data_IF_477678909792
#
_entry.id   IF_477678909792
#
_cell.length_a   1.000
_cell.length_b   1.000
_cell.length_c   1.000
_cell.angle_alpha   90.00
_cell.angle_beta   90.00
_cell.angle_gamma   90.00
#
_symmetry.space_group_name_H-M   'P 1'
#
loop_
_entity.id
_entity.type
_entity.pdbx_description
1 polymer ?
#
# COMPACT_ATOMS: atom_id res chain seq x y z
N UNK A 1 -27.00 -5.60 4.22
CA UNK A 1 -26.05 -4.59 5.00
C UNK A 1 -24.66 -4.42 4.55
N UNK A 2 -24.20 -3.21 3.99
CA UNK A 2 -23.09 -3.02 3.76
C UNK A 2 -21.39 -4.00 5.30
N UNK A 3 -21.94 -3.80 5.99
CA UNK A 3 -21.13 -4.43 6.60
C UNK A 3 -20.74 -5.82 6.14
N UNK A 4 -21.87 -6.82 6.12
CA UNK A 4 -21.41 -8.20 5.44
C UNK A 4 -20.36 -8.15 4.31
N UNK A 5 -20.50 -7.79 3.07
CA UNK A 5 -19.62 -7.91 2.11
C UNK A 5 -18.45 -6.90 3.02
N UNK A 6 -18.41 -5.89 3.43
CA UNK A 6 -17.11 -5.32 3.99
C UNK A 6 -16.12 -6.36 4.70
N UNK A 7 -17.28 -6.87 5.77
CA UNK A 7 -16.37 -7.89 6.83
C UNK A 7 -15.62 -9.23 5.41
N UNK A 8 -16.56 -8.96 4.56
CA UNK A 8 -16.11 -10.23 3.49
C UNK A 8 -14.54 -9.87 3.09
N UNK A 9 -13.99 -8.49 2.65
CA UNK A 9 -13.00 -8.21 2.56
C UNK A 9 -11.90 -7.81 2.84
N UNK A 10 -10.91 -8.63 2.22
CA UNK A 10 -9.45 -9.10 2.93
C UNK A 10 -8.37 -8.35 1.40
N UNK A 11 -7.87 -8.16 2.37
CA UNK A 11 -6.21 -7.28 1.08
C UNK A 11 -5.35 -8.65 0.21
N UNK A 12 -5.11 -8.47 -0.78
CA UNK A 12 -4.36 -9.58 -0.74
C UNK A 12 -3.11 -8.93 -2.10
N UNK A 13 -2.59 -10.04 -2.11
CA UNK A 13 -1.24 -9.61 -3.10
C UNK A 13 -1.43 -8.15 -3.97
N UNK A 14 -0.30 -7.63 -4.01
CA UNK A 14 -0.72 -6.38 -5.41
C UNK A 14 -1.91 -5.59 -5.78
N UNK A 15 -2.87 -5.98 -4.24
CA UNK A 15 -3.57 -4.93 -3.78
C UNK A 15 -3.22 -3.70 -3.78
N UNK A 16 -3.68 -2.44 -4.20
CA UNK A 16 -3.40 -1.15 -2.79
C UNK A 16 -4.51 -0.76 -2.61
N UNK A 17 -4.22 -0.42 -1.41
CA UNK A 17 -4.98 -0.22 -0.21
C UNK A 17 -4.48 1.30 0.28
N UNK A 18 -6.02 1.95 0.96
CA UNK A 18 -5.77 3.43 1.92
C UNK A 18 -5.11 2.55 3.33
N UNK A 19 -4.35 2.61 3.82
CA UNK A 19 -4.15 2.51 5.48
C UNK A 19 -3.43 3.58 6.04
N UNK A 20 -3.96 3.82 7.45
CA UNK A 20 -3.55 4.69 8.22
C UNK A 20 -1.78 4.44 8.28
N UNK A 21 -1.33 5.19 8.12
CA UNK A 21 0.53 4.89 8.18
C UNK A 21 0.83 5.57 9.48
N UNK A 22 0.40 6.24 10.32
CA UNK A 22 0.98 6.63 11.67
C UNK A 22 1.41 5.62 12.57
N UNK A 23 2.59 5.92 13.21
CA UNK A 23 2.89 5.26 14.11
C UNK A 23 2.43 5.25 15.35
N UNK A 24 1.50 6.47 15.58
CA UNK A 24 0.98 6.31 17.18
C UNK A 24 -0.53 6.01 16.73
N UNK A 25 -1.57 5.26 17.62
CA UNK A 25 -2.28 5.44 17.17
C UNK A 25 -3.12 6.25 18.43
N UNK A 26 -4.34 6.53 17.63
CA UNK A 26 -5.05 7.77 18.97
C UNK A 26 -4.83 9.28 18.39
N UNK A 27 -3.81 9.34 17.72
CA UNK A 27 -3.79 10.99 17.10
C UNK A 27 -5.06 11.49 16.52
N UNK A 28 -4.98 12.87 16.43
CA UNK A 28 -6.49 13.17 15.84
C UNK A 28 -6.43 13.26 14.49
N UNK A 29 -5.52 13.10 13.93
CA UNK A 29 -5.23 13.30 12.35
C UNK A 29 -4.43 12.08 12.13
N UNK A 30 -5.56 11.61 11.22
CA UNK A 30 -5.10 10.45 10.76
C UNK A 30 -4.04 10.56 9.31
N UNK A 31 -3.12 9.80 9.07
CA UNK A 31 -1.87 9.82 8.05
C UNK A 31 -2.37 8.29 7.03
N UNK A 32 -3.62 8.89 6.52
CA UNK A 32 -3.82 8.16 5.43
C UNK A 32 -3.47 7.97 4.17
N UNK A 33 -2.22 6.04 4.04
CA UNK A 33 -1.74 6.59 2.17
C UNK A 33 -2.11 5.20 2.18
N UNK A 34 -1.47 5.61 0.31
CA UNK A 34 -1.89 3.96 -0.22
C UNK A 34 -0.98 3.30 -0.13
N UNK A 35 -1.06 2.14 0.06
CA UNK A 35 -0.12 1.24 0.47
C UNK A 35 -0.13 -0.29 -0.24
N UNK A 36 0.77 -0.46 -0.81
CA UNK A 36 0.68 -2.03 -1.44
C UNK A 36 1.15 -2.67 -0.96
N UNK A 37 0.34 -3.89 -0.90
CA UNK A 37 -0.15 -5.22 -0.50
C UNK A 37 0.96 -5.96 -0.81
N UNK A 38 1.94 -6.71 -0.19
CA UNK A 38 3.06 -8.04 -0.75
C UNK A 38 2.46 -9.28 -0.54
N UNK A 39 1.97 -9.55 0.98
CA UNK A 39 1.81 -10.53 1.93
C UNK A 39 0.46 -10.87 0.91
N UNK A 40 0.08 -12.45 0.91
CA UNK A 40 -1.08 -13.07 0.25
C UNK A 40 -2.00 -12.95 1.22
N UNK A 41 -3.51 -12.57 0.40
CA UNK A 41 -4.73 -12.80 1.10
C UNK A 41 -4.75 -14.11 2.57
N UNK A 42 -4.49 -15.06 2.31
CA UNK A 42 -4.72 -15.82 3.55
C UNK A 42 -3.64 -15.99 4.75
N UNK A 43 -2.69 -15.09 4.61
CA UNK A 43 -1.75 -14.87 5.35
C UNK A 43 -2.68 -13.22 5.96
N UNK A 44 -3.25 -12.53 4.99
CA UNK A 44 -3.60 -11.04 5.64
C UNK A 44 -4.94 -11.69 6.38
N UNK A 45 -5.75 -12.68 6.00
CA UNK A 45 -6.93 -12.84 6.80
C UNK A 45 -6.52 -13.75 7.98
N UNK A 46 -5.60 -14.54 8.40
CA UNK A 46 -5.71 -15.32 9.16
C UNK A 46 -5.28 -14.56 10.41
N UNK A 47 -3.87 -13.19 10.14
CA UNK A 47 -3.36 -12.68 11.20
C UNK A 47 -3.75 -11.39 11.41
N UNK A 48 -4.47 -10.79 10.33
CA UNK A 48 -5.19 -9.13 10.46
C UNK A 48 -4.30 -8.36 10.03
N UNK A 49 -2.66 -8.89 9.67
CA UNK A 49 -1.80 -8.41 9.18
C UNK A 49 -1.69 -8.02 8.17
N UNK A 50 -0.65 -6.91 7.27
CA UNK A 50 -0.67 -6.89 5.83
C UNK A 50 0.89 -6.72 6.00
N UNK A 51 1.90 -7.25 5.12
CA UNK A 51 3.02 -6.77 4.78
C UNK A 51 3.27 -6.24 3.47
N UNK A 52 3.88 -5.05 3.63
CA UNK A 52 4.00 -4.28 1.88
C UNK A 52 4.62 -3.23 2.10
N UNK A 53 4.47 -2.50 1.07
CA UNK A 53 5.38 -0.99 0.88
C UNK A 53 4.35 0.58 0.68
N UNK A 54 4.73 1.05 1.33
CA UNK A 54 4.26 2.77 1.58
C UNK A 54 4.70 3.61 0.27
N UNK A 55 3.54 4.10 -0.38
CA UNK A 55 3.43 4.59 -1.82
C UNK A 55 3.27 6.10 -1.75
N UNK A 56 3.94 7.08 -2.48
CA UNK A 56 3.84 8.22 -2.32
C UNK A 56 4.07 9.38 -3.18
N UNK A 57 4.06 10.48 -3.36
CA UNK A 57 3.63 11.28 -4.61
C UNK A 57 5.02 12.11 -4.29
N UNK A 58 5.55 11.97 -3.75
CA UNK A 58 6.91 13.39 -2.69
C UNK A 58 8.19 13.23 -4.26
N UNK A 59 7.97 14.22 -4.85
CA UNK A 59 8.99 14.21 -6.12
C UNK A 59 10.39 13.99 -6.20
N UNK A 60 11.09 14.30 -4.96
CA UNK A 60 12.04 13.67 -4.38
C UNK A 60 12.46 12.38 -4.76
N UNK A 61 11.80 11.60 -4.82
CA UNK A 61 11.82 9.74 -5.13
C UNK A 61 12.15 9.71 -6.67
N UNK A 62 11.58 10.77 -7.55
CA UNK A 62 12.31 10.19 -8.99
C UNK A 62 13.83 10.31 -8.46
N UNK A 63 14.70 10.44 -7.86
CA UNK A 63 16.15 10.03 -7.97
C UNK A 63 16.52 8.87 -6.88
N UNK A 64 15.45 8.73 -6.16
CA UNK A 64 15.22 6.87 -5.56
C UNK A 64 15.48 5.94 -5.87
N UNK A 65 16.80 5.67 -6.27
CA UNK A 65 16.94 4.15 -6.53
C UNK A 65 16.57 2.85 -6.24
N UNK A 66 15.69 3.36 -5.21
CA UNK A 66 14.25 2.12 -4.58
C UNK A 66 13.32 2.29 -4.49
N UNK A 67 12.91 3.47 -5.13
CA UNK A 67 11.89 3.86 -5.53
C UNK A 67 10.83 3.58 -7.16
N UNK A 68 9.96 2.60 -7.30
CA UNK A 68 9.46 2.42 -8.24
C UNK A 68 8.08 3.24 -8.67
N UNK A 69 8.51 3.57 -10.09
CA UNK A 69 7.31 4.36 -10.39
C UNK A 69 6.11 2.99 -11.00
N UNK A 70 4.92 3.50 -10.26
CA UNK A 70 3.68 3.04 -9.86
C UNK A 70 2.60 3.49 -10.68
N UNK A 71 2.80 4.75 -11.57
CA UNK A 71 1.64 5.74 -12.27
C UNK A 71 1.59 6.87 -12.00
N UNK A 72 0.63 7.03 -12.46
CA UNK A 72 -0.04 8.82 -11.85
C UNK A 72 -1.53 8.52 -11.04
N UNK A 73 -1.12 9.56 -9.91
CA UNK A 73 -1.86 9.26 -8.94
C UNK A 73 -3.32 10.18 -9.34
N UNK A 74 -4.32 9.71 -8.60
CA UNK A 74 -5.38 10.35 -9.28
C UNK A 74 -6.09 11.33 -7.70
N UNK A 75 -7.32 11.82 -7.44
CA UNK A 75 -7.97 12.80 -6.81
C UNK A 75 -7.12 13.83 -6.29
N UNK A 76 -7.09 14.34 -5.80
CA UNK A 76 -6.41 15.02 -4.65
C UNK A 76 -4.75 15.72 -5.42
N UNK A 77 -4.41 14.69 -5.77
CA UNK A 77 -2.55 14.58 -6.30
C UNK A 77 -2.84 14.04 -7.89
N UNK A 78 -3.97 13.95 -8.52
CA UNK A 78 -4.11 14.24 -9.82
C UNK A 78 -2.94 14.64 -10.94
N UNK A 79 -2.36 13.52 -11.58
CA UNK A 79 -1.45 14.12 -12.42
C UNK A 79 0.13 14.20 -11.89
N UNK A 80 -0.21 13.86 -10.21
CA UNK A 80 1.46 13.48 -9.86
C UNK A 80 2.09 12.31 -9.92
N UNK A 81 3.22 11.57 -9.89
CA UNK A 81 3.74 10.44 -10.06
C UNK A 81 3.94 9.85 -8.44
N UNK A 82 3.42 8.41 -8.64
CA UNK A 82 3.15 7.49 -7.42
C UNK A 82 4.48 7.16 -7.40
N UNK A 83 5.15 6.27 -6.51
CA UNK A 83 6.11 6.06 -6.32
C UNK A 83 5.68 4.47 -5.30
N UNK A 84 6.34 3.38 -5.44
CA UNK A 84 6.74 2.40 -4.42
C UNK A 84 7.87 2.70 -3.56
N UNK A 85 8.02 2.46 -1.90
CA UNK A 85 9.03 2.68 -1.40
C UNK A 85 9.55 1.28 -1.27
N UNK A 86 10.09 0.65 -1.83
CA UNK A 86 11.14 -0.88 -1.80
C UNK A 86 11.68 -0.69 -1.18
N UNK A 87 12.50 0.35 -0.38
CA UNK A 87 13.53 0.14 0.90
C UNK A 87 12.92 0.82 2.48
N UNK A 88 10.98 0.28 2.39
CA UNK A 88 10.77 0.74 3.64
C UNK A 88 9.50 -0.07 3.76
N UNK A 89 9.42 -1.36 3.37
CA UNK A 89 8.87 -2.60 4.13
C UNK A 89 8.09 -2.43 5.48
N UNK A 90 6.92 -2.78 5.73
CA UNK A 90 6.01 -2.66 6.68
C UNK A 90 5.43 -3.69 7.04
N UNK A 91 5.08 -3.75 8.30
CA UNK A 91 3.67 -4.60 8.75
C UNK A 91 2.78 -3.52 9.78
N UNK A 92 1.02 -3.78 9.09
CA UNK A 92 0.41 -2.93 9.76
C UNK A 92 -1.02 -3.75 10.35
N UNK A 93 -1.61 -3.79 11.48
CA UNK A 93 -2.78 -4.66 11.32
C UNK A 93 -3.79 -3.74 10.52
N UNK A 94 -3.77 -4.23 9.73
CA UNK A 94 -4.97 -3.41 8.40
C UNK A 94 -6.69 -3.56 9.09
N UNK A 95 -6.77 -4.23 9.68
CA UNK A 95 -8.42 -4.12 10.29
C UNK A 95 -7.73 -2.96 12.10
N UNK A 96 -7.15 -3.27 12.15
CA UNK A 96 -7.55 -1.95 13.56
C UNK A 96 -7.12 -0.63 12.89
N UNK A 97 -6.35 -0.53 11.37
CA UNK A 97 -6.12 0.59 11.27
C UNK A 97 -6.99 0.55 10.00
N UNK A 98 -8.26 -0.07 9.87
CA UNK A 98 -9.01 0.36 9.27
C UNK A 98 -8.74 0.42 7.78
N UNK A 99 -8.17 -0.43 7.09
CA UNK A 99 -8.02 0.10 6.20
C UNK A 99 -9.24 -0.78 4.83
N UNK A 100 -8.64 0.09 3.75
CA UNK A 100 -10.24 0.09 2.36
C UNK A 100 -9.42 0.18 1.27
N UNK A 101 -10.29 -0.71 0.30
CA UNK A 101 -9.76 -0.49 -0.82
C UNK A 101 -9.62 0.84 -1.52
N UNK A 102 -7.98 0.73 -2.59
CA UNK A 102 -7.51 1.94 -3.30
C UNK A 102 -8.74 1.63 -4.54
N UNK A 103 -9.20 3.06 -4.91
CA UNK A 103 -9.59 2.77 -6.06
C UNK A 103 -9.39 2.55 -7.39
N UNK A 104 -7.78 2.68 -7.20
CA UNK A 104 -7.28 1.53 -8.52
C UNK A 104 -6.93 -0.11 -8.39
N UNK A 105 -7.49 -0.57 -7.05
CA UNK A 105 -7.31 -1.61 -6.65
C UNK A 105 -6.23 -2.37 -6.47
N UNK A 106 -5.65 -2.53 -7.92
CA UNK A 106 -4.62 -3.31 -7.70
C UNK A 106 -3.13 -2.38 -8.52
N UNK A 107 -2.24 -3.01 -8.17
CA UNK A 107 -1.20 -2.11 -8.93
C UNK A 107 -1.11 -2.85 -10.67
N UNK A 108 -0.29 -2.54 -11.16
CA UNK A 108 -0.34 -3.09 -12.63
C UNK A 108 0.74 -4.54 -12.79
N UNK A 109 0.69 -5.30 -13.24
CA UNK A 109 1.65 -6.18 -13.45
C UNK A 109 3.39 -6.04 -13.83
N UNK A 110 3.47 -4.70 -14.69
CA UNK A 110 4.94 -4.30 -15.39
C UNK A 110 5.13 -3.70 -13.88
N UNK A 111 4.66 -2.72 -12.93
CA UNK A 111 5.63 -1.72 -12.23
C UNK A 111 5.25 -3.04 -10.89
N UNK A 112 4.65 -4.08 -10.43
CA UNK A 112 4.57 -4.80 -9.49
C UNK A 112 6.04 -5.76 -9.41
N UNK A 113 6.05 -6.52 -11.03
CA UNK A 113 7.34 -7.19 -11.08
C UNK A 113 8.58 -6.59 -10.64
N UNK A 114 8.75 -4.49 -11.16
CA UNK A 114 9.91 -4.18 -10.73
C UNK A 114 10.36 -4.10 -9.47
N UNK A 115 8.74 -3.85 -9.01
CA UNK A 115 9.32 -3.58 -7.13
C UNK A 115 9.44 -5.15 -6.69
N UNK A 116 9.24 -6.18 -7.31
CA UNK A 116 9.62 -7.87 -6.44
C UNK A 116 11.13 -7.81 -6.94
N UNK A 117 11.78 -6.91 -8.20
CA UNK A 117 12.85 -6.95 -8.29
C UNK A 117 14.06 -6.42 -7.77
N UNK A 118 13.42 -5.10 -7.40
CA UNK A 118 14.08 -4.51 -6.49
C UNK A 118 13.99 -4.64 -4.88
N UNK A 119 13.17 -5.37 -4.35
CA UNK A 119 13.19 -6.08 -3.06
C UNK A 119 13.98 -7.12 -3.20
N UNK A 120 14.09 -7.88 -4.07
CA UNK A 120 15.10 -9.11 -3.94
C UNK A 120 16.44 -8.83 -4.29
N UNK A 121 17.02 -7.39 -4.37
CA UNK A 121 18.19 -6.87 -4.58
C UNK A 121 18.20 -6.40 -3.04
N UNK A 122 17.27 -5.72 -2.06
CA UNK A 122 17.37 -5.88 -0.38
C UNK A 122 17.28 -6.65 -0.16
N UNK A 123 16.89 -7.67 0.12
CA UNK A 123 16.68 -8.61 0.55
C UNK A 123 17.40 -9.92 0.52
#
# INVERSE_FOLDING_TARGET
>A
MATKRDAAWVPDRQDIIWIDCNPQKGREMRDVHPFLVLSPRTFNDRTSLVIGLPMTTAPYNADNPFAVIAGVASGRKSGQTSYVLCHQPKSFDWRQRQASPHPLQKLDDAPFSEVLMVLNQLL
#
